data_IF_129244675692
#
_entry.id   IF_129244675692
#
_cell.length_a   1.000
_cell.length_b   1.000
_cell.length_c   1.000
_cell.angle_alpha   90.00
_cell.angle_beta   90.00
_cell.angle_gamma   90.00
#
_symmetry.space_group_name_H-M   'P 1'
#
loop_
_entity.id
_entity.type
_entity.pdbx_description
1 polymer ?
#
# COMPACT_ATOMS: atom_id res chain seq x y z
N UNK A 1 12.36 28.31 -7.39
CA UNK A 1 12.56 26.97 -6.80
C UNK A 1 12.26 26.56 -5.71
N UNK A 2 11.02 25.97 -5.85
CA UNK A 2 10.28 25.17 -6.28
C UNK A 2 8.81 24.35 -5.72
N UNK A 3 8.31 24.48 -6.20
CA UNK A 3 7.19 23.18 -5.68
C UNK A 3 6.79 21.91 -6.03
N UNK A 4 8.08 21.53 -7.25
CA UNK A 4 8.07 20.28 -7.50
C UNK A 4 8.11 19.17 -7.83
N UNK A 5 8.24 19.23 -5.47
CA UNK A 5 8.36 17.38 -4.76
C UNK A 5 6.88 17.43 -4.71
N UNK A 6 5.79 18.63 -4.15
CA UNK A 6 4.24 17.83 -3.54
C UNK A 6 4.08 17.44 -4.90
N UNK A 7 3.62 17.49 -5.56
CA UNK A 7 2.90 17.30 -7.26
C UNK A 7 3.26 15.89 -7.50
N UNK A 8 4.75 15.53 -7.79
CA UNK A 8 5.04 14.10 -7.61
C UNK A 8 4.59 12.76 -6.47
N UNK A 9 4.06 13.64 -5.63
CA UNK A 9 3.75 12.30 -4.82
C UNK A 9 2.04 12.11 -4.36
N UNK A 10 1.21 13.28 -5.11
CA UNK A 10 -0.36 13.71 -5.26
C UNK A 10 -0.42 12.35 -6.81
N UNK A 11 0.09 12.93 -7.77
CA UNK A 11 0.16 12.10 -8.84
C UNK A 11 0.32 10.43 -9.03
N UNK A 12 1.02 10.50 -7.63
CA UNK A 12 1.71 9.14 -7.73
C UNK A 12 0.63 8.56 -6.97
N UNK A 13 0.43 8.96 -5.57
CA UNK A 13 -0.86 7.96 -4.27
C UNK A 13 -2.56 8.51 -5.51
N UNK A 14 -2.58 9.20 -6.41
CA UNK A 14 -3.79 9.13 -7.11
C UNK A 14 -3.83 7.55 -8.57
N UNK A 15 -2.20 7.49 -8.90
CA UNK A 15 -2.19 6.35 -10.18
C UNK A 15 -2.42 5.26 -8.84
N UNK A 16 -1.25 4.82 -7.85
CA UNK A 16 -1.81 4.06 -7.07
C UNK A 16 -3.27 3.72 -6.53
N UNK A 17 -3.69 4.62 -6.07
CA UNK A 17 -5.15 3.85 -5.61
C UNK A 17 -5.91 3.97 -6.64
N UNK A 18 -5.87 4.09 -8.27
CA UNK A 18 -6.58 3.77 -9.27
C UNK A 18 -6.20 2.40 -9.45
N UNK A 19 -4.78 2.15 -9.26
CA UNK A 19 -4.58 0.54 -9.61
C UNK A 19 -5.53 -0.84 -8.41
N UNK A 20 -5.39 0.18 -7.48
CA UNK A 20 -5.76 -0.44 -6.18
C UNK A 20 -6.99 -0.73 -6.13
N UNK A 21 -7.78 0.44 -7.04
CA UNK A 21 -9.70 -0.46 -7.33
C UNK A 21 -9.63 -1.03 -8.57
N UNK A 22 -8.65 -1.04 -8.70
CA UNK A 22 -9.00 -2.26 -10.03
C UNK A 22 -8.84 -3.46 -9.25
N UNK A 23 -8.52 -3.92 -8.41
CA UNK A 23 -8.46 -5.14 -7.37
C UNK A 23 -9.89 -5.17 -6.53
N UNK A 24 -10.25 -6.90 -6.89
CA UNK A 24 -11.89 -6.94 -6.34
C UNK A 24 -11.74 -6.44 -4.87
N UNK A 25 -11.07 -6.61 -4.13
CA UNK A 25 -10.78 -6.48 -2.69
C UNK A 25 -10.39 -4.50 -2.45
N UNK A 26 -9.47 -4.14 -2.95
CA UNK A 26 -8.18 -3.43 -3.40
C UNK A 26 -9.19 -1.63 -2.55
N UNK A 27 -10.42 -1.64 -3.67
CA UNK A 27 -10.90 -0.59 -3.38
C UNK A 27 -11.47 -0.27 -1.59
N UNK A 28 -11.54 -0.77 -1.22
CA UNK A 28 -11.97 -0.67 0.25
C UNK A 28 -10.75 -0.21 1.09
N UNK A 29 -9.64 -0.83 0.87
CA UNK A 29 -8.53 -0.35 1.65
C UNK A 29 -7.31 0.47 0.61
N UNK A 30 -7.63 1.18 -0.33
CA UNK A 30 -7.12 1.93 -1.37
C UNK A 30 -7.39 3.37 -0.29
N UNK A 31 -8.99 3.55 -0.08
CA UNK A 31 -8.46 4.88 0.17
C UNK A 31 -7.81 5.19 1.74
N UNK A 32 -8.34 4.33 2.52
CA UNK A 32 -7.28 4.07 3.88
C UNK A 32 -5.90 4.33 3.92
N UNK A 33 -5.18 3.77 2.65
CA UNK A 33 -4.15 3.21 2.38
C UNK A 33 -3.14 4.91 2.14
N UNK A 34 -3.89 5.36 0.97
CA UNK A 34 -3.39 6.73 0.53
C UNK A 34 -3.83 7.83 1.63
N UNK A 35 -4.80 8.02 2.70
CA UNK A 35 -5.04 8.91 3.41
C UNK A 35 -3.55 9.12 4.80
N UNK A 36 -3.38 7.39 5.53
CA UNK A 36 -2.40 7.06 5.95
C UNK A 36 -1.30 7.70 5.56
N UNK A 37 -0.75 7.52 4.69
CA UNK A 37 0.83 7.55 3.52
C UNK A 37 0.19 9.08 3.12
N UNK A 38 -0.97 9.89 3.28
CA UNK A 38 -0.33 11.76 3.06
C UNK A 38 -0.33 12.06 4.11
N UNK A 39 -0.64 11.13 5.50
CA UNK A 39 0.29 12.34 6.73
C UNK A 39 1.41 12.51 5.98
N UNK A 40 2.20 13.32 6.57
CA UNK A 40 3.52 13.69 6.34
C UNK A 40 4.58 13.42 7.27
N UNK A 41 3.92 12.90 8.32
CA UNK A 41 5.00 11.68 9.52
C UNK A 41 4.99 10.60 8.64
N UNK A 42 4.11 9.98 8.06
CA UNK A 42 4.57 8.65 7.16
C UNK A 42 4.51 8.70 6.16
N UNK A 43 4.70 9.96 5.44
CA UNK A 43 5.13 10.05 3.78
C UNK A 43 6.71 9.69 3.79
N UNK A 44 7.80 10.25 4.75
CA UNK A 44 8.99 9.32 4.12
C UNK A 44 9.27 8.25 4.12
N UNK A 45 8.30 7.61 4.50
CA UNK A 45 8.69 5.86 4.72
C UNK A 45 7.84 4.93 3.90
N UNK A 46 6.71 5.76 3.41
CA UNK A 46 5.94 5.23 2.66
C UNK A 46 4.81 3.88 3.51
N UNK A 47 5.44 3.89 4.58
CA UNK A 47 4.80 2.57 5.62
C UNK A 47 4.07 3.34 6.65
N UNK A 48 2.43 2.87 6.44
CA UNK A 48 1.79 2.83 7.60
C UNK A 48 1.80 1.76 8.63
N UNK A 49 1.62 1.75 9.69
CA UNK A 49 1.57 0.83 10.74
C UNK A 49 0.23 1.23 11.18
N UNK A 50 -0.69 0.32 11.42
CA UNK A 50 -1.93 0.38 12.28
C UNK A 50 -2.52 -0.92 12.78
N UNK A 51 -3.69 -0.95 13.78
CA UNK A 51 -4.04 -1.83 14.62
C UNK A 51 -5.24 -2.49 12.95
N UNK A 52 -5.23 -3.58 12.99
CA UNK A 52 -6.48 -4.32 11.73
C UNK A 52 -7.52 -4.19 12.28
N UNK A 53 -7.58 -4.37 13.08
CA UNK A 53 -8.96 -4.23 14.39
C UNK A 53 -9.63 -2.94 13.96
N UNK A 54 -8.77 -2.06 14.22
CA UNK A 54 -9.19 -0.88 14.47
C UNK A 54 -9.54 0.16 13.31
N UNK A 55 -8.52 -0.21 12.14
CA UNK A 55 -8.43 0.21 11.11
C UNK A 55 -10.05 -0.46 9.62
N UNK A 56 -10.11 -1.46 10.29
CA UNK A 56 -11.45 -2.40 10.03
C UNK A 56 -12.67 -1.38 10.62
N UNK A 57 -12.97 -1.60 12.27
CA UNK A 57 -13.53 -0.74 12.56
C UNK A 57 -13.85 0.60 12.03
N UNK A 58 -13.15 1.25 11.58
CA UNK A 58 -12.96 2.99 11.04
C UNK A 58 -13.72 2.75 9.83
N UNK A 59 -13.49 1.98 9.03
CA UNK A 59 -13.87 1.39 7.44
C UNK A 59 -15.21 0.54 8.07
N UNK A 60 -15.99 0.39 9.04
CA UNK A 60 -16.85 0.38 9.43
C UNK A 60 -17.05 -1.66 8.42
N UNK A 61 -16.11 -2.33 8.27
CA UNK A 61 -15.71 -3.50 7.68
C UNK A 61 -15.45 -4.45 8.37
N UNK A 62 -15.48 -6.09 7.91
CA UNK A 62 -15.14 -6.83 8.76
C UNK A 62 -13.53 -7.24 8.67
N UNK A 63 -12.91 -7.65 9.73
CA UNK A 63 -11.75 -7.43 9.72
C UNK A 63 -10.74 -8.51 8.76
N UNK A 64 -11.27 -9.53 8.62
CA UNK A 64 -11.42 -10.44 7.94
C UNK A 64 -11.68 -9.85 6.45
N UNK A 65 -12.44 -9.20 5.80
CA UNK A 65 -12.37 -8.47 5.03
C UNK A 65 -11.36 -7.48 4.49
N UNK A 66 -11.20 -6.55 5.28
CA UNK A 66 -9.20 -5.78 5.45
C UNK A 66 -8.34 -6.34 5.73
N UNK A 67 -8.20 -8.10 5.61
CA UNK A 67 -7.03 -8.60 5.73
C UNK A 67 -7.14 -9.20 3.71
N UNK A 68 -7.94 -9.69 3.69
CA UNK A 68 -8.55 -10.54 2.14
C UNK A 68 -8.02 -8.75 1.15
N UNK A 69 -8.60 -7.71 1.24
CA UNK A 69 -8.16 -6.86 0.44
C UNK A 69 -6.50 -6.50 0.83
N UNK A 70 -5.69 -6.45 1.77
CA UNK A 70 -4.61 -6.16 1.82
C UNK A 70 -3.93 -7.71 0.89
N UNK A 71 -4.02 -8.31 1.46
CA UNK A 71 -3.60 -9.75 0.54
C UNK A 71 -3.39 -9.79 -0.73
N UNK A 72 -5.07 -9.63 -1.30
CA UNK A 72 -4.91 -9.06 -2.96
C UNK A 72 -4.46 -8.21 -2.85
N UNK A 73 -4.15 -7.11 -2.33
CA UNK A 73 -3.24 -5.96 -2.89
C UNK A 73 -1.79 -6.32 -2.95
N UNK A 74 -1.22 -6.62 -2.18
CA UNK A 74 0.42 -7.50 -1.73
C UNK A 74 0.55 -8.45 -2.85
N UNK A 75 -0.19 -9.29 -3.03
CA UNK A 75 -0.37 -10.16 -4.59
C UNK A 75 -0.44 -9.70 -6.18
N UNK A 76 -0.69 -8.49 -5.72
CA UNK A 76 -1.12 -7.74 -7.09
C UNK A 76 0.54 -6.55 -6.86
N UNK A 77 1.44 -6.98 -6.07
CA UNK A 77 2.34 -6.95 -5.64
C UNK A 77 2.44 -5.31 -5.56
N UNK A 78 1.08 -4.13 -4.99
CA UNK A 78 1.41 -2.66 -4.85
C UNK A 78 1.75 -2.72 -3.61
N UNK A 79 1.47 -3.53 -2.86
CA UNK A 79 1.87 -3.53 -0.84
C UNK A 79 2.42 -4.34 -0.96
N UNK A 80 3.84 -4.04 0.23
CA UNK A 80 4.17 -4.93 1.08
C UNK A 80 3.54 -5.53 2.32
N UNK A 81 3.02 -6.23 2.36
CA UNK A 81 2.15 -6.62 3.77
C UNK A 81 3.23 -7.39 4.71
N UNK A 82 3.46 -7.14 6.22
CA UNK A 82 3.87 -7.14 6.94
C UNK A 82 3.22 -7.37 8.55
N UNK A 83 2.27 -8.57 9.03
CA UNK A 83 1.51 -8.67 9.93
C UNK A 83 2.62 -9.12 11.23
N UNK A 84 2.57 -8.01 12.24
CA UNK A 84 2.99 -8.81 13.59
C UNK A 84 1.73 -8.57 14.80
N UNK A 85 1.79 -10.04 15.50
CA UNK A 85 0.77 -10.10 16.09
C UNK A 85 1.31 -9.66 17.67
N UNK A 86 0.68 -8.85 18.28
CA UNK A 86 1.56 -8.33 19.71
C UNK A 86 0.85 -9.44 21.01
N UNK A 87 0.49 -10.38 20.35
CA UNK A 87 0.42 -11.51 21.85
C UNK A 87 -1.00 -11.89 22.43
N UNK A 88 -1.86 -10.55 22.02
CA UNK A 88 -2.70 -9.94 22.66
C UNK A 88 -4.01 -10.26 21.39
N UNK A 89 -5.34 -11.04 22.17
CA UNK A 89 -6.11 -11.65 21.22
C UNK A 89 -6.83 -10.05 20.83
N UNK A 90 -6.81 -9.73 18.98
CA UNK A 90 -7.19 -8.71 18.54
C UNK A 90 -6.17 -7.33 18.22
N UNK A 91 -4.63 -8.01 18.94
CA UNK A 91 -3.71 -6.61 18.58
C UNK A 91 -2.87 -7.29 17.79
N UNK A 92 -3.32 -7.76 16.35
CA UNK A 92 -2.72 -7.71 15.05
C UNK A 92 -2.92 -6.45 14.49
N UNK A 93 -1.21 -6.07 14.57
CA UNK A 93 -0.76 -5.01 13.62
C UNK A 93 -0.17 -5.41 12.53
N UNK A 94 -1.24 -4.46 11.41
CA UNK A 94 -0.47 -4.29 10.03
C UNK A 94 0.19 -3.27 9.57
N UNK A 95 1.75 -3.82 9.44
CA UNK A 95 2.82 -2.87 8.68
C UNK A 95 2.77 -2.74 7.36
N UNK A 96 1.89 -1.71 6.47
CA UNK A 96 1.85 -1.87 5.45
C UNK A 96 3.10 -0.97 4.70
N UNK A 97 3.92 -1.41 3.43
CA UNK A 97 4.51 -0.66 2.60
C UNK A 97 3.83 -0.24 1.43
N UNK A 98 3.57 0.98 0.92
CA UNK A 98 3.23 1.11 -0.62
C UNK A 98 4.43 0.77 -1.43
N UNK A 99 4.42 0.28 -2.43
CA UNK A 99 5.36 0.03 -3.50
C UNK A 99 5.27 1.22 -4.35
N UNK A 100 6.13 2.17 -4.68
CA UNK A 100 5.82 3.06 -5.84
C UNK A 100 5.35 2.49 -6.98
N UNK A 101 4.45 2.38 -7.99
CA UNK A 101 4.61 1.97 -9.39
C UNK A 101 5.92 2.13 -9.93
N UNK A 102 6.65 1.09 -9.99
CA UNK A 102 7.96 1.64 -10.88
C UNK A 102 7.65 1.85 -12.06
N UNK A 103 7.68 3.30 -12.38
CA UNK A 103 7.88 4.08 -13.67
C UNK A 103 8.58 3.09 -13.76
N UNK A 104 8.04 2.40 -15.17
CA UNK A 104 8.52 0.95 -15.79
C UNK A 104 9.99 1.09 -15.85
N UNK A 105 10.85 0.97 -14.93
CA UNK A 105 12.06 0.63 -15.10
C UNK A 105 12.51 -1.16 -15.29
N UNK A 106 11.90 -1.36 -16.49
CA UNK A 106 12.01 -2.47 -17.50
C UNK A 106 13.15 -2.96 -16.84
N UNK A 107 13.13 -4.49 -16.46
CA UNK A 107 14.65 -4.80 -16.33
C UNK A 107 14.65 -5.31 -18.00
N UNK A 108 15.81 -4.12 -18.40
CA UNK A 108 16.13 -4.86 -19.82
C UNK A 108 16.20 -6.03 -20.06
N UNK A 109 15.23 -6.49 -21.07
CA UNK A 109 15.89 -8.03 -21.13
C UNK A 109 16.96 -8.72 -22.60
N UNK A 110 17.26 -9.08 -22.69
CA UNK A 110 18.78 -10.39 -22.25
C UNK A 110 19.88 -9.62 -23.54
N UNK A 111 20.78 -10.13 -22.94
CA UNK A 111 21.74 -9.79 -23.26
C UNK A 111 22.72 -11.21 -23.57
N UNK A 112 21.95 -11.69 -24.58
CA UNK A 112 22.60 -12.88 -25.23
C UNK A 112 23.84 -13.31 -25.29
N UNK A 113 25.07 -13.20 -24.39
CA UNK A 113 25.96 -13.60 -24.92
C UNK A 113 26.60 -15.01 -25.30
N UNK A 114 26.15 -15.30 -26.71
CA UNK A 114 27.20 -16.25 -27.13
C UNK A 114 28.49 -16.23 -26.96
N UNK A 115 28.98 -17.45 -26.30
CA UNK A 115 30.61 -17.64 -26.62
C UNK A 115 30.53 -19.05 -26.30
#
# INVERSE_FOLDING_TARGET
MGPVRAMAVEDWAADWARRAREIPNGRVAAGLLVDLVADPRQHLARTATFPVTAAAVALRIAPALLRAALRDLADAGLLTLACHNAGEPGSEVAMVTLTAPASDRKPKGPRRGHQ
#
